data_IF_425669964090
#
_entry.id   IF_425669964090
#
_cell.length_a   1.000
_cell.length_b   1.000
_cell.length_c   1.000
_cell.angle_alpha   90.00
_cell.angle_beta   90.00
_cell.angle_gamma   90.00
#
_symmetry.space_group_name_H-M   'P 1'
#
loop_
_entity.id
_entity.type
_entity.pdbx_description
1 polymer ?
#
# COMPACT_ATOMS: atom_id res chain seq x y z
N UNK A 1 5.95 -35.19 -13.12
CA UNK A 1 5.38 -34.30 -14.42
C UNK A 1 4.17 -33.62 -13.87
N UNK A 2 4.34 -32.25 -13.08
CA UNK A 2 3.50 -31.29 -12.64
C UNK A 2 3.17 -29.69 -13.70
N UNK A 3 1.79 -30.09 -14.36
CA UNK A 3 1.80 -28.93 -15.09
C UNK A 3 1.92 -27.20 -14.71
N UNK A 4 3.38 -27.41 -15.30
CA UNK A 4 3.35 -25.56 -15.39
C UNK A 4 2.23 -24.94 -16.35
N UNK A 5 1.53 -23.94 -15.42
CA UNK A 5 0.50 -23.47 -16.13
C UNK A 5 1.87 -21.91 -16.42
N UNK A 6 2.77 -21.95 -17.67
CA UNK A 6 3.15 -20.91 -17.70
C UNK A 6 2.06 -19.70 -18.48
N UNK A 7 2.03 -18.84 -17.68
CA UNK A 7 1.46 -17.80 -18.28
C UNK A 7 1.96 -17.09 -18.88
N UNK A 8 1.90 -16.83 -19.88
CA UNK A 8 2.34 -16.07 -21.14
C UNK A 8 1.27 -14.77 -21.44
N UNK A 9 1.47 -13.77 -20.44
CA UNK A 9 1.54 -12.85 -19.78
C UNK A 9 1.87 -11.77 -18.98
N UNK A 10 1.84 -10.28 -19.18
CA UNK A 10 2.18 -9.54 -17.80
C UNK A 10 1.37 -10.45 -16.58
N UNK A 11 1.56 -10.41 -15.50
CA UNK A 11 1.35 -10.33 -14.13
C UNK A 11 0.92 -9.30 -13.61
N UNK A 12 -0.77 -9.13 -13.56
CA UNK A 12 -1.60 -7.52 -13.42
C UNK A 12 -0.90 -7.05 -12.39
N UNK A 13 -0.17 -6.13 -11.87
CA UNK A 13 0.32 -5.26 -11.11
C UNK A 13 -0.67 -5.06 -9.77
N UNK A 14 -0.48 -5.92 -8.48
CA UNK A 14 -1.71 -5.34 -7.31
C UNK A 14 -0.56 -5.14 -6.42
N UNK A 15 -1.54 -4.47 -5.07
CA UNK A 15 -0.75 -4.01 -4.05
C UNK A 15 -1.93 -4.51 -2.81
N UNK A 16 -1.22 -5.23 -1.80
CA UNK A 16 -2.11 -6.17 -0.62
C UNK A 16 -1.63 -5.38 0.37
N UNK A 17 -2.74 -4.47 1.11
CA UNK A 17 -2.79 -3.94 2.47
C UNK A 17 -3.22 -5.28 3.58
N UNK A 18 -2.53 -4.93 4.75
CA UNK A 18 -2.86 -6.06 5.47
C UNK A 18 -2.53 -5.56 6.93
N UNK A 19 -2.75 -5.91 8.17
CA UNK A 19 -2.52 -5.59 9.39
C UNK A 19 -1.95 -6.96 9.56
N UNK A 20 -0.78 -6.83 10.21
CA UNK A 20 -0.57 -8.26 10.82
C UNK A 20 0.91 -7.78 11.63
N UNK A 21 1.63 -9.04 12.38
CA UNK A 21 2.51 -9.19 12.99
C UNK A 21 3.50 -8.72 13.27
N UNK A 22 4.03 -7.29 13.14
CA UNK A 22 5.31 -6.25 12.32
C UNK A 22 5.90 -5.90 13.67
N UNK A 23 5.90 -6.89 14.50
CA UNK A 23 6.45 -6.05 16.38
C UNK A 23 8.08 -5.71 15.97
N UNK A 24 9.01 -6.37 15.01
CA UNK A 24 10.57 -6.13 14.91
C UNK A 24 10.54 -6.63 13.57
N UNK A 25 11.44 -5.90 12.71
CA UNK A 25 11.67 -6.11 11.08
C UNK A 25 11.78 -7.32 10.75
N UNK A 26 13.28 -7.79 11.41
CA UNK A 26 13.79 -8.91 11.46
C UNK A 26 12.67 -10.26 11.56
N UNK A 27 11.92 -10.18 12.56
CA UNK A 27 10.91 -11.45 12.45
C UNK A 27 9.68 -11.28 11.51
N UNK A 28 9.80 -9.98 11.14
CA UNK A 28 8.90 -9.87 9.81
C UNK A 28 9.08 -10.75 8.30
N UNK A 29 10.31 -9.95 8.08
CA UNK A 29 11.40 -10.89 7.19
C UNK A 29 11.92 -11.85 7.36
N UNK A 30 11.41 -12.56 8.21
CA UNK A 30 11.39 -14.64 8.68
C UNK A 30 10.08 -14.90 8.08
N UNK A 31 9.16 -13.99 7.84
CA UNK A 31 7.63 -15.48 7.87
C UNK A 31 7.50 -14.94 6.22
N UNK A 32 6.78 -16.21 5.58
CA UNK A 32 6.73 -16.24 4.46
C UNK A 32 4.90 -15.13 3.92
N UNK A 33 4.77 -15.39 2.72
CA UNK A 33 3.83 -14.71 2.47
C UNK A 33 2.33 -15.10 3.02
N UNK A 34 2.28 -16.23 2.97
CA UNK A 34 1.06 -17.00 3.60
C UNK A 34 0.97 -16.65 4.93
N UNK A 35 2.17 -17.12 5.87
CA UNK A 35 1.92 -16.42 7.07
C UNK A 35 1.45 -15.25 7.62
N UNK A 36 2.04 -14.25 6.71
CA UNK A 36 1.39 -13.14 7.06
C UNK A 36 0.28 -12.57 6.59
N UNK A 37 -0.44 -13.63 5.89
CA UNK A 37 -1.93 -13.42 5.24
C UNK A 37 -2.78 -14.14 6.58
N UNK A 38 -2.42 -15.41 6.78
CA UNK A 38 -3.25 -16.08 7.96
C UNK A 38 -2.81 -15.50 8.96
N UNK A 39 -1.73 -14.42 10.02
CA UNK A 39 -2.16 -13.85 10.77
C UNK A 39 -2.70 -13.05 10.80
N UNK A 40 -2.91 -12.39 9.54
CA UNK A 40 -3.80 -10.64 9.42
C UNK A 40 -5.29 -11.50 9.95
N UNK A 41 -6.01 -10.60 10.33
CA UNK A 41 -8.28 -10.81 10.54
C UNK A 41 -8.25 -10.49 9.44
N UNK A 42 -7.72 -10.59 7.91
CA UNK A 42 -8.36 -10.48 6.70
C UNK A 42 -6.98 -9.93 6.12
N UNK A 43 -7.15 -9.76 4.63
CA UNK A 43 -6.18 -8.89 3.37
C UNK A 43 -7.38 -8.27 2.46
N UNK A 44 -6.80 -7.11 1.99
CA UNK A 44 -7.47 -6.89 0.35
C UNK A 44 -6.57 -6.84 0.10
N UNK A 45 -6.66 -6.97 -1.83
CA UNK A 45 -6.22 -7.04 -3.15
C UNK A 45 -6.68 -5.69 -3.58
N UNK A 46 -5.41 -5.28 -4.29
CA UNK A 46 -6.21 -3.96 -4.91
C UNK A 46 -5.19 -3.84 -6.33
N UNK A 47 -5.69 -3.66 -7.56
CA UNK A 47 -5.06 -3.73 -8.75
C UNK A 47 -4.82 -2.25 -8.82
N UNK A 48 -2.96 -2.43 -9.19
CA UNK A 48 -1.95 -0.79 -9.42
C UNK A 48 -1.97 -1.16 -10.88
N UNK A 49 -2.95 -0.13 -11.37
CA UNK A 49 -3.00 0.09 -13.18
C UNK A 49 -1.91 0.91 -13.55
N UNK A 50 -1.67 1.92 -12.80
CA UNK A 50 -0.77 3.22 -13.09
C UNK A 50 0.66 2.06 -12.90
N UNK A 51 1.02 1.11 -12.40
CA UNK A 51 2.64 0.56 -12.47
C UNK A 51 3.57 1.59 -11.26
N UNK A 52 2.72 1.77 -10.93
CA UNK A 52 3.87 3.50 -10.00
C UNK A 52 3.78 2.68 -8.46
N UNK A 53 5.15 2.97 -7.13
CA UNK A 53 5.06 2.67 -6.17
C UNK A 53 4.12 3.90 -5.45
N UNK A 54 2.67 3.41 -5.22
CA UNK A 54 1.92 3.89 -4.38
C UNK A 54 2.51 4.79 -3.49
N UNK A 55 2.98 4.38 -2.51
CA UNK A 55 3.24 4.82 -1.42
C UNK A 55 4.60 6.01 -1.85
N UNK A 56 5.60 5.27 -1.81
CA UNK A 56 6.73 6.49 -2.22
C UNK A 56 6.16 7.70 -3.03
N UNK A 57 5.16 7.37 -4.24
CA UNK A 57 4.40 8.69 -4.67
C UNK A 57 3.39 9.46 -3.96
N UNK A 58 2.80 8.68 -2.40
CA UNK A 58 2.35 9.79 -1.96
C UNK A 58 3.11 10.07 -0.59
N UNK A 59 4.26 9.30 -0.51
CA UNK A 59 5.01 10.42 0.62
C UNK A 59 6.07 11.21 0.11
N UNK A 60 6.32 10.93 -1.16
CA UNK A 60 7.39 12.30 -2.27
C UNK A 60 6.21 13.55 -2.45
N UNK A 61 5.00 13.27 -3.23
CA UNK A 61 3.65 14.48 -3.05
C UNK A 61 3.15 14.85 -1.81
N UNK A 62 3.47 14.57 -0.44
CA UNK A 62 2.89 14.77 0.49
C UNK A 62 4.10 15.72 1.96
N UNK A 63 5.38 15.11 1.29
CA UNK A 63 6.27 15.58 2.53
C UNK A 63 5.96 14.57 3.67
N UNK A 64 5.97 13.31 2.94
CA UNK A 64 5.25 12.88 4.54
C UNK A 64 6.50 11.87 4.93
N UNK A 65 6.90 11.40 6.34
CA UNK A 65 7.41 10.36 6.36
C UNK A 65 6.60 9.08 7.68
N UNK A 66 6.16 8.20 6.93
CA UNK A 66 5.71 7.12 7.24
C UNK A 66 6.36 6.05 8.01
N UNK A 67 7.76 6.32 8.13
CA UNK A 67 8.75 5.26 9.21
C UNK A 67 8.78 4.38 8.31
N UNK A 68 9.12 4.04 7.09
CA UNK A 68 8.40 3.02 6.49
C UNK A 68 9.65 2.03 6.42
N UNK A 69 9.40 0.62 6.92
CA UNK A 69 10.56 -0.12 6.68
C UNK A 69 9.79 -0.84 5.69
N UNK A 70 11.27 -1.00 4.34
CA UNK A 70 11.13 -1.71 3.22
C UNK A 70 12.04 -2.68 3.33
N UNK A 71 11.36 -4.27 2.86
CA UNK A 71 11.83 -4.99 3.40
C UNK A 71 12.93 -5.47 2.18
N UNK A 72 14.57 -5.64 2.95
CA UNK A 72 15.55 -6.30 2.22
C UNK A 72 15.05 -7.28 1.19
N UNK A 73 14.26 -8.43 1.31
CA UNK A 73 14.35 -9.56 0.96
C UNK A 73 13.00 -9.15 -0.17
N UNK A 74 13.14 -9.12 -1.41
CA UNK A 74 12.03 -9.51 -2.52
C UNK A 74 11.81 -11.20 -2.18
N UNK A 75 10.42 -11.38 -1.81
CA UNK A 75 9.71 -12.61 -1.94
C UNK A 75 9.42 -12.99 -3.07
N UNK A 76 8.64 -14.61 -3.41
CA UNK A 76 8.37 -14.62 -4.54
C UNK A 76 7.18 -15.33 -4.17
N UNK A 77 6.30 -15.24 -4.60
CA UNK A 77 4.51 -15.98 -4.51
C UNK A 77 4.77 -17.12 -5.15
N UNK A 78 3.30 -18.28 -4.92
CA UNK A 78 3.57 -19.27 -5.55
C UNK A 78 3.46 -19.57 -6.74
N UNK A 79 3.01 -18.08 -7.63
CA UNK A 79 2.47 -18.13 -9.09
C UNK A 79 3.48 -17.81 -9.61
N UNK A 80 4.79 -17.44 -8.93
CA UNK A 80 6.83 -17.24 -9.02
C UNK A 80 6.84 -15.96 -9.21
N UNK A 81 6.00 -15.17 -8.83
CA UNK A 81 6.03 -13.42 -8.92
C UNK A 81 6.70 -12.81 -7.92
N UNK A 82 7.63 -11.83 -8.25
CA UNK A 82 8.21 -11.24 -7.33
C UNK A 82 7.44 -10.55 -6.25
N UNK A 83 7.71 -10.16 -4.86
CA UNK A 83 6.83 -9.49 -3.87
C UNK A 83 7.64 -8.63 -3.77
N UNK A 84 7.72 -7.36 -3.50
CA UNK A 84 7.94 -6.30 -2.86
C UNK A 84 7.24 -6.39 -1.80
N UNK A 85 8.29 -5.92 -0.27
CA UNK A 85 7.14 -5.86 1.14
C UNK A 85 7.59 -5.02 1.80
N UNK A 86 6.83 -3.41 1.97
CA UNK A 86 7.03 -2.52 3.21
C UNK A 86 6.24 -2.78 4.39
N UNK A 87 6.56 -2.46 5.61
CA UNK A 87 5.77 -1.61 6.74
C UNK A 87 6.37 -1.22 7.40
N UNK A 88 5.00 -0.46 8.49
CA UNK A 88 5.40 0.20 9.62
C UNK A 88 4.91 -1.03 10.76
N UNK A 89 6.13 -0.43 11.34
CA UNK A 89 6.04 -1.08 12.69
C UNK A 89 4.67 -1.09 13.61
N UNK A 90 4.69 -2.20 14.29
CA UNK A 90 3.24 -1.65 15.92
C UNK A 90 3.66 -0.98 16.35
N UNK A 91 5.38 -0.18 17.04
CA UNK A 91 6.03 0.36 17.36
C UNK A 91 5.21 2.34 16.67
N UNK A 92 5.71 2.12 15.84
CA UNK A 92 5.32 3.45 14.88
C UNK A 92 4.09 3.66 14.34
N UNK A 93 3.43 3.07 14.56
CA UNK A 93 1.72 2.61 13.76
C UNK A 93 1.48 3.70 14.61
N UNK A 94 1.44 3.84 15.89
CA UNK A 94 0.83 4.98 17.10
C UNK A 94 1.30 6.73 16.80
N UNK A 95 2.66 6.26 16.03
CA UNK A 95 2.57 7.95 15.52
C UNK A 95 2.87 7.87 13.83
N UNK A 96 2.49 6.56 13.10
CA UNK A 96 1.73 7.53 12.22
C UNK A 96 0.20 7.82 11.69
N UNK A 97 -0.32 6.96 12.26
CA UNK A 97 -2.20 7.29 12.56
C UNK A 97 -2.47 8.97 12.47
N UNK A 98 -1.50 9.73 13.60
CA UNK A 98 -2.04 11.03 13.37
C UNK A 98 -1.77 12.08 11.99
N UNK A 99 -0.77 11.27 11.47
CA UNK A 99 -0.71 11.76 10.29
C UNK A 99 -0.88 11.64 9.05
N UNK A 100 -1.49 10.27 8.99
CA UNK A 100 -2.64 9.61 8.08
C UNK A 100 -3.82 10.44 8.50
N UNK A 101 -4.31 10.35 9.25
CA UNK A 101 -5.18 11.40 10.16
C UNK A 101 -5.33 13.06 9.31
N UNK A 102 -4.36 13.39 8.92
CA UNK A 102 -4.05 14.55 8.61
C UNK A 102 -4.48 15.16 7.35
N UNK A 103 -3.78 13.70 6.57
CA UNK A 103 -3.84 13.71 4.75
C UNK A 103 -5.06 13.29 4.53
N UNK A 104 -5.89 12.05 5.10
CA UNK A 104 -6.83 11.16 4.52
C UNK A 104 -8.31 12.27 4.94
N UNK A 105 -8.19 12.94 6.59
CA UNK A 105 -9.64 13.24 6.62
C UNK A 105 -9.27 14.80 7.26
N UNK A 106 -8.09 15.20 7.68
CA UNK A 106 -8.64 16.51 8.43
C UNK A 106 -7.98 17.83 6.88
N UNK A 107 -6.80 17.09 6.10
CA UNK A 107 -6.85 17.84 5.34
C UNK A 107 -6.91 17.44 3.60
N UNK A 108 -7.85 16.70 3.13
CA UNK A 108 -8.20 15.62 2.11
C UNK A 108 -7.71 16.55 0.75
N UNK A 109 -8.75 18.09 0.79
CA UNK A 109 -8.02 19.30 -0.07
C UNK A 109 -6.66 19.42 -0.70
N UNK A 110 -6.02 19.35 0.52
CA UNK A 110 -4.38 19.41 0.21
C UNK A 110 -3.58 18.25 -0.36
N UNK A 111 -4.25 17.81 0.55
CA UNK A 111 -3.44 15.69 -0.19
C UNK A 111 -3.72 15.89 -1.74
N UNK A 112 -5.18 15.76 -1.79
CA UNK A 112 -5.25 15.60 -3.23
C UNK A 112 -4.91 16.83 -4.41
N UNK A 113 -4.66 18.42 -3.38
CA UNK A 113 -4.00 18.90 -4.58
C UNK A 113 -2.85 18.52 -4.93
N UNK A 114 -2.15 18.34 -3.38
CA UNK A 114 -0.73 17.54 -3.75
C UNK A 114 -0.04 16.63 -4.48
N UNK A 115 -1.02 15.71 -4.86
CA UNK A 115 -0.98 14.34 -5.48
C UNK A 115 -1.44 14.75 -7.03
N UNK A 116 -2.17 15.66 -7.41
CA UNK A 116 -2.58 16.41 -8.50
C UNK A 116 -1.16 16.68 -9.23
N UNK A 117 -1.04 17.80 -8.23
CA UNK A 117 0.67 18.50 -8.41
C UNK A 117 1.85 17.61 -9.46
N UNK A 118 1.90 16.70 -7.85
CA UNK A 118 3.20 15.56 -8.10
C UNK A 118 3.21 14.81 -9.44
N UNK A 119 1.51 14.23 -10.10
CA UNK A 119 1.65 14.28 -11.48
C UNK A 119 1.97 14.94 -12.67
N UNK A 120 2.12 15.92 -12.32
CA UNK A 120 2.09 17.04 -13.39
C UNK A 120 0.74 17.90 -13.69
N UNK A 121 -0.13 17.52 -12.97
CA UNK A 121 -1.41 18.46 -13.18
C UNK A 121 -2.27 17.71 -14.26
N UNK A 122 -2.08 16.48 -14.10
CA UNK A 122 -2.77 15.65 -15.17
C UNK A 122 -4.23 14.76 -14.29
N UNK A 123 -4.26 14.69 -13.56
CA UNK A 123 -5.37 13.85 -12.96
C UNK A 123 -6.52 14.92 -12.28
N UNK A 124 -7.52 14.56 -12.01
CA UNK A 124 -8.78 15.00 -12.12
C UNK A 124 -9.30 15.36 -10.08
N UNK A 125 -8.82 16.35 -10.01
CA UNK A 125 -8.95 16.76 -8.51
C UNK A 125 -10.11 16.51 -7.69
N UNK A 126 -11.25 15.99 -8.32
CA UNK A 126 -12.36 15.89 -7.61
C UNK A 126 -12.68 14.09 -7.91
N UNK A 127 -11.78 13.48 -8.45
CA UNK A 127 -11.80 11.86 -8.63
C UNK A 127 -10.81 11.75 -7.53
N UNK A 128 -9.81 12.09 -7.59
CA UNK A 128 -8.27 11.70 -6.49
C UNK A 128 -9.18 12.09 -5.09
N UNK A 129 -10.12 13.01 -4.83
CA UNK A 129 -10.84 13.59 -3.60
C UNK A 129 -11.78 12.14 -3.52
N UNK A 130 -12.42 12.29 -4.11
CA UNK A 130 -13.46 11.08 -3.92
C UNK A 130 -12.94 9.87 -3.40
N UNK A 131 -11.60 9.27 -3.95
CA UNK A 131 -10.87 8.07 -3.35
C UNK A 131 -10.09 8.36 -2.14
N UNK A 132 -9.79 9.67 -1.67
CA UNK A 132 -9.29 9.32 -0.22
C UNK A 132 -10.36 9.07 0.91
N UNK A 133 -12.14 9.55 0.25
CA UNK A 133 -12.73 9.53 1.24
C UNK A 133 -13.95 8.20 0.67
N UNK A 134 -13.34 7.17 0.20
CA UNK A 134 -14.15 5.97 -0.04
C UNK A 134 -13.41 5.04 0.40
N UNK A 135 -14.02 3.41 0.38
CA UNK A 135 -13.44 2.43 0.20
C UNK A 135 -13.18 1.79 -0.51
N UNK A 136 -13.39 2.51 -1.74
CA UNK A 136 -13.72 2.29 -3.61
C UNK A 136 -12.30 2.45 -4.17
N UNK A 137 -11.53 1.14 -4.54
CA UNK A 137 -10.34 1.46 -5.63
C UNK A 137 -10.85 1.90 -7.09
N UNK A 138 -10.06 2.70 -7.50
CA UNK A 138 -10.53 3.55 -9.02
C UNK A 138 -10.03 2.46 -10.08
N UNK A 139 -10.59 2.61 -11.35
CA UNK A 139 -10.38 1.53 -12.47
C UNK A 139 -9.84 2.07 -13.01
N UNK A 140 -9.27 3.62 -13.03
CA UNK A 140 -8.78 4.39 -14.28
C UNK A 140 -7.37 4.29 -14.72
N UNK A 141 -6.43 3.71 -13.04
CA UNK A 141 -5.40 3.59 -13.65
C UNK A 141 -4.49 4.92 -13.66
N UNK A 142 -4.76 5.88 -12.99
CA UNK A 142 -4.30 6.91 -12.52
C UNK A 142 -3.50 7.26 -11.53
N UNK A 143 -2.25 7.54 -11.41
CA UNK A 143 -1.59 7.32 -10.28
C UNK A 143 -1.94 8.01 -8.70
N UNK A 144 -2.68 9.36 -9.03
CA UNK A 144 -2.40 10.26 -7.73
C UNK A 144 -3.87 10.01 -7.36
N UNK A 145 -5.03 9.45 -8.13
CA UNK A 145 -6.45 8.65 -7.82
C UNK A 145 -5.64 7.19 -7.04
N UNK A 146 -5.29 6.34 -7.62
CA UNK A 146 -4.47 5.25 -6.88
C UNK A 146 -4.09 5.24 -5.60
N UNK A 147 -2.82 6.58 -5.60
CA UNK A 147 -2.01 6.92 -4.23
C UNK A 147 -2.93 7.39 -3.29
N UNK A 148 -4.21 8.19 -3.71
CA UNK A 148 -5.13 8.38 -2.67
C UNK A 148 -6.04 7.30 -1.95
N UNK A 149 -6.35 6.26 -2.68
CA UNK A 149 -7.53 5.38 -2.26
C UNK A 149 -6.44 4.30 -1.71
N UNK A 150 -4.89 4.49 -1.56
CA UNK A 150 -3.98 3.53 -1.19
C UNK A 150 -3.77 4.04 0.45
N UNK A 151 -3.90 5.82 0.60
CA UNK A 151 -3.70 6.26 1.80
C UNK A 151 -4.95 6.63 2.92
N UNK A 152 -6.38 6.24 2.00
CA UNK A 152 -7.29 5.60 2.56
C UNK A 152 -7.57 4.33 3.32
N UNK A 153 -6.87 2.96 2.21
CA UNK A 153 -6.98 1.65 3.20
C UNK A 153 -5.91 1.78 4.12
N UNK A 154 -4.32 2.53 3.59
CA UNK A 154 -3.60 2.27 4.42
C UNK A 154 -3.57 2.67 6.00
N UNK A 155 -4.28 3.90 6.09
CA UNK A 155 -5.35 4.45 7.43
C UNK A 155 -6.18 3.65 8.11
N UNK A 156 -6.92 2.91 7.54
CA UNK A 156 -7.85 1.79 7.75
C UNK A 156 -7.43 0.94 8.39
N UNK A 157 -6.19 0.39 7.70
CA UNK A 157 -5.21 -0.97 8.26
C UNK A 157 -4.74 -0.66 9.19
N UNK A 158 -4.26 0.31 9.37
CA UNK A 158 -2.99 1.20 10.97
C UNK A 158 -4.05 1.34 11.97
N UNK A 159 -5.46 2.23 11.64
CA UNK A 159 -6.60 1.88 12.87
C UNK A 159 -7.23 0.66 13.61
N UNK A 160 -6.98 -0.31 12.62
CA UNK A 160 -7.24 -2.09 12.83
C UNK A 160 -6.32 -2.37 13.76
N UNK A 161 -4.55 -2.09 12.84
CA UNK A 161 -3.09 -2.72 14.01
C UNK A 161 -3.48 -1.99 15.10
N UNK A 162 -3.57 -0.81 15.34
CA UNK A 162 -3.37 -0.39 16.58
C UNK A 162 -4.60 -1.01 18.09
N UNK A 163 -5.55 -1.55 17.54
CA UNK A 163 -6.68 -1.97 18.06
C UNK A 163 -6.22 -3.73 18.67
N UNK A 164 -5.56 -4.07 18.01
CA UNK A 164 -4.96 -5.50 18.34
C UNK A 164 -2.98 -6.02 18.29
N UNK A 165 -2.51 -4.92 18.68
CA UNK A 165 -1.03 -4.81 19.49
C UNK A 165 -0.23 -4.88 17.41
N UNK A 166 -0.63 -4.91 16.54
CA UNK A 166 0.14 -5.22 15.17
C UNK A 166 0.17 -4.02 14.36
N UNK A 167 0.93 -4.19 13.62
CA UNK A 167 1.60 -3.40 12.45
C UNK A 167 0.88 -3.22 11.22
N UNK A 168 1.78 -2.60 10.33
CA UNK A 168 0.70 -2.65 8.65
C UNK A 168 1.84 -2.98 7.74
N UNK A 169 1.21 -3.42 6.75
CA UNK A 169 2.16 -3.66 5.65
C UNK A 169 1.48 -3.49 4.47
N UNK A 170 2.39 -3.52 3.18
CA UNK A 170 2.12 -3.83 2.24
C UNK A 170 3.17 -4.67 0.81
N UNK A 171 2.19 -5.40 0.37
CA UNK A 171 2.85 -6.17 -0.32
C UNK A 171 2.64 -5.53 -1.76
N UNK A 172 3.66 -5.67 -2.89
CA UNK A 172 3.51 -5.16 -4.30
C UNK A 172 3.49 -5.64 -4.82
N UNK A 173 3.16 -6.74 -6.35
CA UNK A 173 3.08 -7.64 -6.87
C UNK A 173 3.28 -7.34 -8.56
N UNK A 174 4.17 -7.32 -9.10
CA UNK A 174 4.20 -6.98 -10.45
C UNK A 174 5.36 -5.71 -11.01
N UNK A 175 5.14 -5.20 -11.92
CA UNK A 175 6.38 -4.15 -12.39
C UNK A 175 6.38 -2.97 -11.83
N UNK A 176 7.05 -2.30 -10.68
CA UNK A 176 6.94 -0.70 -10.63
C UNK A 176 8.12 -0.23 -11.53
N UNK A 177 7.17 1.49 -12.13
CA UNK A 177 8.53 2.06 -12.52
C UNK A 177 8.43 3.11 -11.14
N UNK A 178 9.51 3.38 -11.01
CA UNK A 178 10.16 4.03 -10.06
C UNK A 178 10.18 5.45 -10.41
#
# INVERSE_FOLDING_TARGET
MGLRLCHDGPVDSTITIISTRADDPDSFERMSLDERREASGGWQVFPVRSGRALDTFLMAATDSDFAVFASGIELVDDEGASVRTNMITRGDVKRVIPNLEELVEKHPDRTARALVAHDGNRADLARVLAALGSDGWPEGGDPAEEAAAFAHHLLKQARVAKGDVDGVCWEYRGTIVV
#
